data_IF_254697494021
#
_entry.id   IF_254697494021
#
_cell.length_a   1.000
_cell.length_b   1.000
_cell.length_c   1.000
_cell.angle_alpha   90.00
_cell.angle_beta   90.00
_cell.angle_gamma   90.00
#
_symmetry.space_group_name_H-M   'P 1'
#
loop_
_entity.id
_entity.type
_entity.pdbx_description
1 polymer ?
#
# COMPACT_ATOMS: atom_id res chain seq x y z
N UNK A 1 -9.05 -32.07 9.96
CA UNK A 1 -8.25 -31.80 11.18
C UNK A 1 -8.10 -30.26 11.04
N UNK A 2 -8.54 -29.88 12.03
CA UNK A 2 -8.01 -28.27 12.85
C UNK A 2 -6.84 -28.14 12.05
N UNK A 3 -6.70 -26.69 11.66
CA UNK A 3 -5.15 -26.31 11.68
C UNK A 3 -5.72 -24.89 12.14
N UNK A 4 -4.29 -24.71 13.23
CA UNK A 4 -4.53 -23.63 14.02
C UNK A 4 -2.88 -22.83 12.88
N UNK A 5 -3.66 -21.05 12.54
CA UNK A 5 -2.61 -20.47 11.68
C UNK A 5 -2.36 -19.41 12.72
N UNK A 6 -1.26 -19.22 12.96
CA UNK A 6 -0.90 -17.89 14.24
C UNK A 6 0.03 -16.79 13.54
N UNK A 7 -0.64 -16.01 12.87
CA UNK A 7 -0.04 -14.72 11.88
C UNK A 7 0.09 -13.95 12.93
N UNK A 8 1.54 -13.48 13.26
CA UNK A 8 2.17 -12.17 13.85
C UNK A 8 2.37 -10.77 12.92
N UNK A 9 1.53 -10.04 13.27
CA UNK A 9 2.18 -9.05 11.97
C UNK A 9 2.07 -7.50 12.85
N UNK A 10 2.62 -6.25 12.31
CA UNK A 10 2.47 -4.96 12.61
C UNK A 10 1.30 -4.43 12.62
N UNK A 11 1.32 -3.53 13.37
CA UNK A 11 0.00 -2.31 13.37
C UNK A 11 -0.99 -2.33 12.24
N UNK A 12 -1.98 -2.52 12.22
CA UNK A 12 -2.91 -1.82 11.08
C UNK A 12 -2.71 -2.84 9.85
N UNK A 13 -1.99 -4.02 9.51
CA UNK A 13 -2.52 -4.94 8.66
C UNK A 13 -4.07 -6.25 8.82
N UNK A 14 -4.61 -5.76 8.14
CA UNK A 14 -5.50 -6.81 7.54
C UNK A 14 -5.54 -7.61 6.89
N UNK A 15 -5.61 -9.12 7.89
CA UNK A 15 -5.43 -10.36 6.97
C UNK A 15 -7.33 -11.42 6.80
N UNK A 16 -7.82 -11.14 5.65
CA UNK A 16 -9.01 -12.15 5.19
C UNK A 16 -8.29 -13.63 4.61
N UNK A 17 -8.74 -14.34 5.56
CA UNK A 17 -8.80 -15.85 5.56
C UNK A 17 -9.89 -16.53 5.53
N UNK A 18 -9.89 -17.55 4.40
CA UNK A 18 -11.06 -18.46 3.72
C UNK A 18 -10.25 -19.79 4.46
N UNK A 19 -11.02 -20.74 4.22
CA UNK A 19 -10.65 -22.23 4.54
C UNK A 19 -10.88 -22.87 3.10
N UNK A 20 -9.26 -23.59 2.72
CA UNK A 20 -9.49 -24.46 1.58
C UNK A 20 -8.36 -24.69 0.89
N UNK A 21 -7.87 -25.32 -0.41
CA UNK A 21 -6.92 -26.06 -0.70
C UNK A 21 -6.40 -24.45 -1.24
N UNK A 22 -4.75 -24.77 -1.20
CA UNK A 22 -3.47 -23.44 -1.55
C UNK A 22 -3.82 -23.48 -2.99
N UNK A 23 -4.02 -22.46 -3.72
CA UNK A 23 -3.72 -22.40 -5.52
C UNK A 23 -3.08 -21.83 -5.63
N UNK A 24 -2.07 -21.67 -6.52
CA UNK A 24 -1.13 -20.35 -7.13
C UNK A 24 -2.02 -19.68 -8.07
N UNK A 25 -1.66 -18.47 -7.54
CA UNK A 25 -2.24 -17.16 -8.62
C UNK A 25 -4.07 -17.50 -7.77
N UNK A 26 -4.09 -17.74 -7.04
CA UNK A 26 -5.61 -17.05 -6.75
C UNK A 26 -5.43 -16.08 -5.07
N UNK A 27 -4.13 -15.60 -4.93
CA UNK A 27 -3.78 -14.72 -3.66
C UNK A 27 -3.71 -13.46 -4.76
N UNK A 28 -4.40 -12.47 -4.10
CA UNK A 28 -4.34 -10.70 -4.07
C UNK A 28 -3.28 -10.40 -2.80
N UNK A 29 -2.53 -9.50 -2.77
CA UNK A 29 -2.09 -8.48 -1.65
C UNK A 29 -1.91 -7.17 -1.96
N UNK A 30 -1.81 -6.29 -1.58
CA UNK A 30 -1.70 -4.87 -1.55
C UNK A 30 -0.70 -4.50 -0.25
N UNK A 31 0.30 -3.55 -0.75
CA UNK A 31 1.16 -2.98 0.20
C UNK A 31 1.31 -1.74 -0.03
N UNK A 32 1.43 -0.98 1.15
CA UNK A 32 1.71 0.38 0.98
C UNK A 32 3.33 0.73 0.00
N UNK A 33 3.00 1.44 -0.54
CA UNK A 33 4.70 1.42 -1.92
C UNK A 33 5.38 2.51 -1.25
N UNK A 34 5.05 2.93 0.31
CA UNK A 34 6.27 4.11 0.94
C UNK A 34 6.74 5.10 -0.04
N UNK A 35 8.15 4.73 -0.44
CA UNK A 35 8.71 5.78 -1.06
C UNK A 35 9.08 5.41 -2.09
N UNK A 36 8.56 4.26 -2.42
CA UNK A 36 8.58 3.79 -4.21
C UNK A 36 7.82 4.64 -5.12
N UNK A 37 8.92 4.81 -6.03
CA UNK A 37 8.35 5.32 -7.55
C UNK A 37 7.37 4.42 -8.22
N UNK A 38 6.20 4.64 -8.08
CA UNK A 38 5.45 3.75 -8.83
C UNK A 38 5.22 3.56 -10.69
N UNK A 39 6.02 4.82 -10.94
CA UNK A 39 5.87 4.81 -12.48
C UNK A 39 7.50 3.79 -12.69
N UNK A 40 8.86 4.16 -12.33
CA UNK A 40 9.86 3.67 -12.40
C UNK A 40 9.95 1.76 -12.09
N UNK A 41 8.67 1.22 -11.16
CA UNK A 41 8.26 0.10 -10.78
C UNK A 41 7.19 -0.41 -12.31
N UNK A 42 6.30 0.16 -12.46
CA UNK A 42 5.65 -0.31 -13.81
C UNK A 42 6.31 -0.42 -15.14
N UNK A 43 7.05 0.28 -15.20
CA UNK A 43 8.42 0.66 -16.39
C UNK A 43 9.39 -0.64 -16.19
N UNK A 44 9.42 -0.64 -15.29
CA UNK A 44 10.30 -1.95 -15.32
C UNK A 44 10.07 -3.67 -15.11
N UNK A 45 8.67 -3.77 -14.74
CA UNK A 45 7.98 -4.55 -15.48
C UNK A 45 7.30 -5.00 -16.31
N UNK A 46 7.18 -4.03 -17.14
CA UNK A 46 6.95 -4.01 -18.78
C UNK A 46 8.53 -4.43 -19.39
N UNK A 47 9.49 -3.60 -19.34
CA UNK A 47 10.80 -3.77 -19.56
C UNK A 47 11.03 -5.11 -19.33
N UNK A 48 10.52 -6.21 -18.62
CA UNK A 48 10.77 -7.25 -17.93
C UNK A 48 10.09 -8.50 -18.80
N UNK A 49 8.65 -8.11 -19.79
CA UNK A 49 7.84 -8.51 -19.86
C UNK A 49 6.41 -9.31 -19.32
N UNK A 50 5.96 -8.69 -18.45
CA UNK A 50 5.33 -8.78 -16.97
C UNK A 50 4.52 -8.22 -17.03
N UNK A 51 3.05 -8.67 -16.70
CA UNK A 51 1.65 -8.15 -16.98
C UNK A 51 1.69 -6.83 -15.30
N UNK A 52 1.78 -5.99 -16.07
CA UNK A 52 1.53 -4.97 -15.12
C UNK A 52 -0.06 -3.47 -15.91
N UNK A 53 -0.58 -2.97 -14.73
CA UNK A 53 -1.62 -2.40 -15.15
C UNK A 53 -1.24 -1.13 -13.99
N UNK A 54 -1.62 0.41 -14.76
CA UNK A 54 -1.07 1.09 -13.97
C UNK A 54 0.29 1.93 -14.25
N UNK A 55 0.82 3.40 -13.16
CA UNK A 55 -0.47 3.61 -12.34
C UNK A 55 -1.38 4.53 -12.46
N UNK A 56 -2.68 4.28 -11.82
CA UNK A 56 -4.05 4.71 -11.95
C UNK A 56 -4.61 5.29 -10.96
N UNK A 57 -4.85 6.63 -11.27
CA UNK A 57 -5.38 7.36 -10.01
C UNK A 57 -6.75 6.47 -9.13
N UNK A 58 -7.10 6.51 -8.46
CA UNK A 58 -8.27 5.91 -7.71
C UNK A 58 -9.20 6.89 -7.06
N UNK A 59 -10.48 6.74 -6.86
CA UNK A 59 -11.24 8.07 -6.41
C UNK A 59 -11.05 7.98 -5.24
N UNK A 60 -10.29 7.01 -4.57
CA UNK A 60 -9.83 7.06 -2.70
C UNK A 60 -8.52 7.92 -2.55
N UNK A 61 -8.59 8.44 -3.24
CA UNK A 61 -7.01 9.76 -3.42
C UNK A 61 -6.17 8.75 -3.05
N UNK A 62 -6.08 7.50 -3.44
CA UNK A 62 -4.49 7.01 -4.63
C UNK A 62 -3.85 6.96 -5.28
N UNK A 63 -2.39 6.38 -5.68
CA UNK A 63 -2.50 5.57 -7.21
C UNK A 63 -1.97 4.60 -6.60
N UNK A 64 -2.33 3.44 -7.62
CA UNK A 64 -2.09 1.98 -7.45
C UNK A 64 -1.47 1.54 -8.86
N UNK A 65 -0.74 0.41 -8.81
CA UNK A 65 -0.06 -0.22 -9.96
C UNK A 65 0.24 -1.43 -9.60
N UNK A 66 -0.76 -2.48 -10.21
CA UNK A 66 -1.07 -4.09 -10.21
C UNK A 66 -0.53 -4.61 -11.28
N UNK A 67 0.45 -5.98 -10.57
CA UNK A 67 0.92 -6.71 -11.40
C UNK A 67 1.18 -8.37 -11.36
N UNK A 68 1.50 -8.97 -12.17
CA UNK A 68 1.57 -9.94 -11.33
C UNK A 68 2.82 -10.64 -10.92
N UNK A 69 2.95 -11.73 -9.85
CA UNK A 69 4.05 -11.80 -9.68
C UNK A 69 4.43 -13.38 -10.26
N UNK A 70 5.78 -14.34 -10.60
CA UNK A 70 6.46 -15.42 -11.29
C UNK A 70 5.22 -16.62 -10.38
N UNK A 71 4.64 -16.47 -9.15
CA UNK A 71 3.41 -17.52 -8.88
C UNK A 71 1.78 -17.17 -9.82
N UNK A 72 1.91 -16.01 -10.40
CA UNK A 72 0.60 -15.56 -11.28
C UNK A 72 -0.04 -15.46 -10.03
N UNK A 73 0.35 -14.68 -8.70
CA UNK A 73 -1.04 -13.58 -7.58
C UNK A 73 -0.55 -12.41 -8.11
N UNK A 74 -1.81 -11.69 -7.49
CA UNK A 74 -1.91 -10.36 -8.32
C UNK A 74 -1.05 -9.29 -6.81
N UNK A 75 -0.83 -8.55 -7.07
CA UNK A 75 0.19 -7.74 -6.00
C UNK A 75 -0.47 -6.42 -6.43
N UNK A 76 -0.95 -5.53 -5.73
CA UNK A 76 -1.10 -4.26 -5.90
C UNK A 76 0.03 -3.17 -4.54
N UNK A 77 0.40 -2.10 -5.34
CA UNK A 77 1.46 -1.17 -4.82
C UNK A 77 0.53 0.37 -4.90
N UNK A 78 0.33 0.25 -3.35
CA UNK A 78 -0.65 1.58 -3.10
C UNK A 78 -0.07 2.47 -2.67
N UNK A 79 0.02 3.49 -3.31
CA UNK A 79 0.56 5.26 -2.91
C UNK A 79 -0.20 6.75 -2.65
N UNK A 80 -0.39 6.69 -1.57
CA UNK A 80 -1.01 8.19 -1.03
C UNK A 80 -0.95 9.38 -3.00
N UNK A 81 -2.21 10.11 -2.73
CA UNK A 81 -1.86 11.11 -4.02
C UNK A 81 -1.67 12.92 -3.18
N UNK A 82 0.28 12.82 -3.18
CA UNK A 82 0.46 14.05 -2.46
C UNK A 82 -0.27 15.52 -3.07
N UNK A 83 -0.82 15.19 -3.94
CA UNK A 83 -1.54 16.38 -3.99
C UNK A 83 -3.13 16.51 -3.24
N UNK A 84 -3.85 15.74 -2.95
CA UNK A 84 -4.79 15.33 -1.96
C UNK A 84 -4.21 15.41 -0.54
N UNK A 85 -2.97 14.52 0.00
CA UNK A 85 -2.60 15.18 1.27
C UNK A 85 -2.27 16.97 1.46
N UNK A 86 -1.07 16.92 0.51
CA UNK A 86 -1.11 18.79 0.93
C UNK A 86 -2.64 19.83 0.64
N UNK A 87 -3.70 19.58 0.00
CA UNK A 87 -4.91 20.01 0.17
C UNK A 87 -5.74 19.19 1.34
N UNK A 88 -5.73 18.02 2.00
CA UNK A 88 -6.08 18.02 3.16
C UNK A 88 -5.51 18.53 4.30
N UNK A 89 -4.18 18.71 4.62
CA UNK A 89 -3.40 19.59 5.25
C UNK A 89 -3.65 21.19 5.37
N UNK A 90 -3.53 21.61 4.01
CA UNK A 90 -4.62 22.80 3.97
C UNK A 90 -5.98 23.34 4.33
N UNK A 91 -6.72 22.16 4.49
CA UNK A 91 -7.63 22.48 4.45
C UNK A 91 -8.13 22.76 6.35
N UNK A 92 -7.18 21.15 6.97
CA UNK A 92 -6.95 21.15 8.50
C UNK A 92 -6.58 22.65 8.52
N UNK A 93 -5.82 23.32 8.55
CA UNK A 93 -5.24 24.19 8.95
C UNK A 93 -5.94 25.36 8.89
N UNK A 94 -7.09 25.52 8.21
CA UNK A 94 -7.69 26.40 7.58
C UNK A 94 -9.14 26.12 8.54
N UNK A 95 -9.46 24.76 8.91
CA UNK A 95 -11.19 24.78 9.44
C UNK A 95 -10.73 24.65 10.78
N UNK A 96 -9.86 23.30 10.85
CA UNK A 96 -9.66 23.71 12.43
C UNK A 96 -9.12 24.04 13.63
N UNK A 97 -9.89 25.25 14.40
CA UNK A 97 -9.33 26.05 15.28
C UNK A 97 -9.79 25.51 16.72
N UNK A 98 -8.71 25.66 17.45
CA UNK A 98 -8.35 25.08 18.92
C UNK A 98 -6.97 24.54 19.56
N UNK A 99 -6.66 24.68 20.46
CA UNK A 99 -5.86 24.04 20.95
C UNK A 99 -5.71 22.67 20.86
N UNK A 100 -5.09 22.01 20.47
CA UNK A 100 -5.34 20.50 20.21
C UNK A 100 -4.11 20.14 20.12
N UNK A 101 -3.52 19.08 21.12
CA UNK A 101 -2.50 18.00 21.05
C UNK A 101 -1.91 17.87 19.56
N UNK A 102 -1.07 18.18 18.90
CA UNK A 102 -0.62 17.80 17.99
C UNK A 102 0.62 16.44 18.24
N UNK A 103 0.41 15.56 17.19
CA UNK A 103 1.36 14.36 17.88
C UNK A 103 2.64 15.05 17.14
N UNK A 104 3.75 14.82 18.10
CA UNK A 104 4.96 15.26 17.74
C UNK A 104 5.20 14.37 16.60
N UNK A 105 6.34 15.38 15.46
CA UNK A 105 6.70 14.63 14.20
C UNK A 105 7.83 13.58 14.48
N UNK A 106 7.13 12.71 14.32
CA UNK A 106 8.13 10.94 14.91
C UNK A 106 9.10 11.28 13.45
N UNK A 107 10.61 11.73 13.59
CA UNK A 107 11.71 11.75 12.84
C UNK A 107 12.23 10.15 12.66
N UNK A 108 12.55 10.20 12.00
CA UNK A 108 12.61 8.57 11.23
C UNK A 108 13.70 8.03 12.20
N UNK A 109 14.10 6.90 12.70
CA UNK A 109 14.70 6.38 14.12
C UNK A 109 15.82 5.82 13.39
N UNK A 110 17.22 6.74 13.25
CA UNK A 110 18.58 7.02 12.79
C UNK A 110 19.34 5.56 12.83
N UNK A 111 18.42 4.32 13.56
CA UNK A 111 19.46 3.30 13.51
C UNK A 111 18.82 2.01 12.46
N UNK A 112 18.28 2.06 11.39
CA UNK A 112 17.66 1.39 10.10
C UNK A 112 18.95 2.05 8.80
N UNK A 113 19.69 1.89 9.13
CA UNK A 113 21.28 1.52 8.17
C UNK A 113 21.58 0.16 7.71
#
# INVERSE_FOLDING_TARGET
MPSLVHLRREKYQDILMTQGTAARGTVSASFAAGQIDLDEVADSIRVAGGNVTGPVDTPWFSTDVTFSDADGNTVTLTAPRMVDQTAAQAWVNDQITGDFETPETIAPNPSEN
#
